data_IF_495895777502
#
_entry.id   IF_495895777502
#
_cell.length_a   1.000
_cell.length_b   1.000
_cell.length_c   1.000
_cell.angle_alpha   90.00
_cell.angle_beta   90.00
_cell.angle_gamma   90.00
#
_symmetry.space_group_name_H-M   'P 1'
#
loop_
_entity.id
_entity.type
_entity.pdbx_description
1 polymer ?
#
# COMPACT_ATOMS: atom_id res chain seq x y z
N UNK A 1 20.04 75.27 8.48
CA UNK A 1 20.47 73.78 9.12
C UNK A 1 19.52 73.70 10.55
N UNK A 2 19.55 72.38 11.62
CA UNK A 2 18.74 72.33 12.12
C UNK A 2 17.07 71.79 12.08
N UNK A 3 16.47 70.49 11.61
CA UNK A 3 15.51 69.92 11.80
C UNK A 3 14.79 70.32 13.04
N UNK A 4 13.54 70.64 13.59
CA UNK A 4 12.79 70.18 14.87
C UNK A 4 11.97 68.85 14.52
N UNK A 5 12.55 67.87 15.41
CA UNK A 5 11.00 66.70 15.32
C UNK A 5 9.88 67.03 15.62
N UNK A 6 8.68 66.34 15.03
CA UNK A 6 7.63 66.16 14.89
C UNK A 6 7.60 64.60 15.99
N UNK A 7 6.65 64.97 17.23
CA UNK A 7 6.84 64.13 18.27
C UNK A 7 5.61 63.39 17.82
N UNK A 8 5.38 62.33 17.39
CA UNK A 8 4.40 61.67 17.02
C UNK A 8 4.56 60.50 18.25
N UNK A 9 2.91 60.46 19.10
CA UNK A 9 2.58 59.51 20.39
C UNK A 9 2.02 58.61 19.41
N UNK A 10 2.61 57.28 19.36
CA UNK A 10 2.31 56.21 19.23
C UNK A 10 1.03 55.51 20.43
N UNK A 11 0.20 55.76 20.47
CA UNK A 11 -0.58 54.83 21.54
C UNK A 11 -1.05 53.73 21.06
N UNK A 12 -0.01 52.62 21.56
CA UNK A 12 -0.68 51.02 21.33
C UNK A 12 -1.89 50.29 22.41
N UNK A 13 -2.79 50.46 20.99
CA UNK A 13 -3.93 49.68 21.58
C UNK A 13 -4.01 48.42 21.18
N UNK A 14 -3.72 47.49 23.13
CA UNK A 14 -3.93 46.14 22.71
C UNK A 14 -5.34 45.58 22.32
N UNK A 15 -5.49 44.98 21.19
CA UNK A 15 -6.13 43.88 21.11
C UNK A 15 -6.21 42.28 21.11
N UNK A 16 -6.13 42.61 22.12
CA UNK A 16 -6.19 40.84 23.08
C UNK A 16 -7.12 39.85 22.46
N UNK A 17 -7.07 39.45 21.09
CA UNK A 17 -8.01 38.39 20.43
C UNK A 17 -7.32 37.21 20.92
N UNK A 18 -7.50 36.73 22.09
CA UNK A 18 -6.87 35.52 23.01
C UNK A 18 -7.75 34.71 22.20
N UNK A 19 -7.08 34.09 21.16
CA UNK A 19 -7.56 32.72 20.34
C UNK A 19 -7.17 31.80 21.60
N UNK A 20 -7.95 31.10 22.06
CA UNK A 20 -7.82 30.00 22.90
C UNK A 20 -7.30 28.92 21.91
N UNK A 21 -6.21 28.39 21.49
CA UNK A 21 -5.41 27.32 20.70
C UNK A 21 -6.27 25.99 21.82
N UNK A 22 -7.48 25.39 21.68
CA UNK A 22 -7.59 24.57 22.28
C UNK A 22 -6.47 23.32 21.67
N UNK A 23 -5.40 23.28 22.91
CA UNK A 23 -4.27 22.56 22.88
C UNK A 23 -4.83 21.59 23.17
N UNK A 24 -5.48 20.57 23.14
CA UNK A 24 -5.58 19.08 23.81
C UNK A 24 -5.46 18.33 22.42
N UNK A 25 -4.68 18.51 22.42
CA UNK A 25 -3.67 17.04 21.76
C UNK A 25 -3.66 16.19 22.78
N UNK A 26 -4.29 15.32 23.17
CA UNK A 26 -3.90 14.51 24.62
C UNK A 26 -3.22 13.28 23.18
N UNK A 27 -2.00 13.45 24.22
CA UNK A 27 -0.86 12.26 23.85
C UNK A 27 -1.32 10.79 24.36
N UNK A 28 -2.01 10.27 23.38
CA UNK A 28 -2.15 8.93 22.92
C UNK A 28 -0.80 8.11 23.39
N UNK A 29 -0.84 7.87 24.52
CA UNK A 29 0.89 7.24 24.87
C UNK A 29 0.37 5.83 24.32
N UNK A 30 1.64 5.27 24.12
CA UNK A 30 1.96 3.76 23.52
C UNK A 30 1.21 3.48 22.40
N UNK A 31 1.10 4.04 20.70
CA UNK A 31 0.29 3.35 19.68
C UNK A 31 1.28 2.02 20.15
N UNK A 32 0.57 0.41 19.33
CA UNK A 32 1.05 -0.64 19.16
C UNK A 32 0.95 -0.65 17.92
N UNK A 33 1.98 -1.25 17.23
CA UNK A 33 1.98 -2.05 16.20
C UNK A 33 0.53 -2.41 15.42
N UNK A 34 0.03 -3.48 15.96
CA UNK A 34 -1.60 -3.37 15.81
C UNK A 34 -2.31 -2.67 15.23
N UNK A 35 -2.51 -1.21 16.39
CA UNK A 35 -3.09 -0.35 16.03
C UNK A 35 -2.42 0.41 14.82
N UNK A 36 -1.43 0.93 14.57
CA UNK A 36 -1.04 1.68 13.45
C UNK A 36 -1.39 0.50 12.21
N UNK A 37 -1.50 -0.80 12.25
CA UNK A 37 -2.01 -1.69 11.01
C UNK A 37 -3.50 -1.81 10.54
N UNK A 38 -3.86 -1.83 12.29
CA UNK A 38 -5.57 -1.71 11.93
C UNK A 38 -6.04 -0.30 11.40
N UNK A 39 -5.19 1.04 12.00
CA UNK A 39 -5.54 2.16 11.67
C UNK A 39 -5.48 2.77 10.03
N UNK A 40 -4.49 2.56 9.50
CA UNK A 40 -3.95 2.01 8.26
C UNK A 40 -5.17 1.17 7.22
N UNK A 41 -5.51 0.15 7.34
CA UNK A 41 -6.42 -0.32 6.96
C UNK A 41 -8.04 -0.21 6.80
N UNK A 42 -7.95 0.51 7.82
CA UNK A 42 -9.29 1.42 7.90
C UNK A 42 -9.59 2.52 7.19
N UNK A 43 -8.48 3.57 7.25
CA UNK A 43 -8.23 4.26 5.97
C UNK A 43 -8.35 3.76 4.70
N UNK A 44 -7.52 2.72 4.49
CA UNK A 44 -7.51 2.24 2.62
C UNK A 44 -9.21 1.53 2.94
N UNK A 45 -10.04 1.07 3.44
CA UNK A 45 -11.21 0.57 2.93
C UNK A 45 -12.16 1.55 3.03
N UNK A 46 -11.94 3.31 4.20
CA UNK A 46 -12.43 4.08 3.23
C UNK A 46 -12.34 4.60 2.15
N UNK A 47 -11.00 4.50 1.69
CA UNK A 47 -10.61 4.83 -0.11
C UNK A 47 -11.04 4.03 -0.58
N UNK A 48 -11.20 2.53 -0.78
CA UNK A 48 -11.85 1.78 -1.08
C UNK A 48 -13.30 2.14 -1.92
N UNK A 49 -14.22 2.23 -0.31
CA UNK A 49 -15.84 2.45 -0.66
C UNK A 49 -15.91 3.95 -0.89
N UNK A 50 -15.41 4.87 -0.72
CA UNK A 50 -15.67 6.09 -0.82
C UNK A 50 -14.79 7.31 -1.63
N UNK A 51 -13.98 6.64 -2.61
CA UNK A 51 -12.46 6.94 -3.25
C UNK A 51 -12.65 8.82 -3.00
N UNK A 52 -12.69 9.77 -3.89
CA UNK A 52 -12.49 11.10 -3.32
C UNK A 52 -12.83 11.22 -2.20
N UNK A 53 -13.95 11.29 -1.88
CA UNK A 53 -14.87 11.55 -0.78
C UNK A 53 -14.14 10.99 0.45
N UNK A 54 -13.44 9.88 0.41
CA UNK A 54 -12.86 9.33 1.52
C UNK A 54 -11.08 9.56 1.43
N UNK A 55 -10.47 10.04 0.46
CA UNK A 55 -9.78 11.07 0.84
C UNK A 55 -9.89 12.42 1.20
N UNK A 56 -10.81 12.76 1.45
CA UNK A 56 -11.37 14.27 1.71
C UNK A 56 -11.10 13.95 3.35
N UNK A 57 -11.94 12.95 3.49
CA UNK A 57 -11.73 12.54 5.29
C UNK A 57 -10.44 12.62 5.68
N UNK A 58 -9.63 11.61 5.12
CA UNK A 58 -7.83 11.29 5.38
C UNK A 58 -7.49 12.54 5.23
N UNK A 59 -7.90 13.65 4.35
CA UNK A 59 -6.99 14.77 4.38
C UNK A 59 -7.48 15.97 5.61
N UNK A 60 -8.42 15.66 5.79
CA UNK A 60 -9.06 16.35 7.24
C UNK A 60 -7.98 16.51 8.35
N UNK A 61 -7.08 17.81 8.84
CA UNK A 61 -6.31 18.55 9.66
C UNK A 61 -7.41 17.79 11.52
N UNK A 62 -8.24 17.50 11.41
CA UNK A 62 -9.39 17.47 12.51
C UNK A 62 -10.00 15.44 12.57
N UNK A 63 -9.65 14.96 11.30
CA UNK A 63 -9.67 13.39 11.20
C UNK A 63 -9.12 12.50 12.65
N UNK A 64 -9.86 11.57 12.97
CA UNK A 64 -9.22 10.55 13.72
C UNK A 64 -7.98 9.45 13.62
N UNK A 65 -7.74 9.94 12.18
CA UNK A 65 -6.41 9.62 11.32
C UNK A 65 -5.15 10.47 11.47
N UNK A 66 -5.88 11.55 12.10
CA UNK A 66 -4.53 12.18 12.54
C UNK A 66 -4.14 12.95 14.09
N UNK A 67 -4.34 11.74 14.92
CA UNK A 67 -4.22 11.97 15.95
C UNK A 67 -3.52 11.37 16.75
N UNK A 68 -2.26 11.59 17.81
CA UNK A 68 -1.07 11.30 18.01
C UNK A 68 0.09 11.06 17.18
N UNK A 69 0.50 10.13 17.49
CA UNK A 69 1.96 9.34 16.84
C UNK A 69 2.01 8.97 15.55
N UNK A 70 0.29 8.24 15.75
CA UNK A 70 -0.01 7.72 14.22
C UNK A 70 -0.63 7.64 13.12
N UNK A 71 -0.55 9.12 13.02
CA UNK A 71 -0.90 9.90 11.72
C UNK A 71 -0.82 9.36 10.91
N UNK A 72 -2.01 9.79 9.74
CA UNK A 72 -1.86 8.85 7.96
C UNK A 72 -1.82 10.02 7.00
N UNK A 73 -0.52 9.22 5.83
CA UNK A 73 -0.19 9.82 5.50
C UNK A 73 -0.54 8.83 4.19
N UNK A 74 -0.94 9.38 2.85
CA UNK A 74 -1.11 8.93 1.64
C UNK A 74 -0.37 9.21 0.52
N UNK A 75 0.29 8.50 -0.24
CA UNK A 75 0.97 8.94 -1.78
C UNK A 75 0.74 7.72 -2.45
N UNK A 76 0.95 8.50 -4.20
CA UNK A 76 1.04 7.88 -5.39
C UNK A 76 2.63 7.34 -5.66
N UNK A 77 2.99 5.93 -5.55
CA UNK A 77 4.56 5.29 -5.84
C UNK A 77 4.85 5.59 -7.39
N UNK A 78 3.48 5.89 -7.88
CA UNK A 78 3.62 5.56 -9.56
C UNK A 78 3.76 7.28 -10.27
N UNK A 79 3.04 8.05 -9.71
CA UNK A 79 3.64 9.36 -9.58
C UNK A 79 4.82 9.95 -8.85
N UNK A 80 5.00 9.27 -8.00
CA UNK A 80 5.96 9.81 -6.93
C UNK A 80 5.16 11.28 -6.18
N UNK A 81 4.45 11.23 -5.89
CA UNK A 81 3.22 12.17 -5.15
C UNK A 81 2.94 11.78 -3.68
N UNK A 82 3.09 13.28 -2.87
CA UNK A 82 2.15 12.76 -1.94
C UNK A 82 1.01 13.46 -1.64
N UNK A 83 0.28 12.65 -2.04
CA UNK A 83 -1.23 12.97 -2.24
C UNK A 83 -1.79 13.49 -1.14
N UNK A 84 -1.59 13.61 0.24
CA UNK A 84 -1.77 13.98 1.51
C UNK A 84 -1.45 13.51 2.62
N UNK A 85 -0.61 14.59 3.54
CA UNK A 85 -0.24 14.76 4.54
C UNK A 85 -0.46 15.66 6.03
N UNK A 86 -1.74 15.33 6.37
CA UNK A 86 -2.53 16.65 7.09
C UNK A 86 -1.74 16.68 8.38
N UNK A 87 -0.48 15.74 8.55
CA UNK A 87 0.08 16.34 10.06
C UNK A 87 1.03 17.31 9.73
N UNK A 88 1.65 17.31 8.11
CA UNK A 88 2.35 17.91 7.61
C UNK A 88 2.37 18.60 6.31
N UNK A 89 1.49 19.40 6.26
CA UNK A 89 0.44 19.93 5.45
C UNK A 89 1.30 20.53 4.09
N UNK A 90 2.67 21.23 4.43
CA UNK A 90 3.39 21.60 3.54
C UNK A 90 4.07 20.49 2.38
N UNK A 91 4.31 19.06 2.87
CA UNK A 91 4.97 18.30 1.63
C UNK A 91 3.77 17.59 1.20
N UNK A 92 2.37 17.96 1.12
CA UNK A 92 1.60 17.94 -0.08
C UNK A 92 1.34 17.94 -1.34
N UNK A 93 1.43 17.39 -2.05
CA UNK A 93 1.67 18.05 -3.28
C UNK A 93 3.42 17.64 -3.74
N UNK A 94 4.35 17.44 -3.08
CA UNK A 94 5.48 16.99 -3.18
C UNK A 94 6.01 15.92 -3.78
N UNK A 95 6.83 16.01 -3.93
CA UNK A 95 8.00 14.79 -4.62
C UNK A 95 8.17 13.34 -3.53
N UNK A 96 7.96 12.80 -3.59
CA UNK A 96 8.18 11.49 -2.62
C UNK A 96 9.61 11.13 -2.08
N UNK A 97 10.23 10.95 -3.75
CA UNK A 97 11.29 10.24 -3.72
C UNK A 97 12.60 10.82 -3.45
N UNK A 98 11.87 12.24 -3.02
CA UNK A 98 13.13 13.33 -2.94
C UNK A 98 13.23 13.59 -1.19
N UNK A 99 12.12 13.24 -0.27
CA UNK A 99 12.42 13.19 1.34
C UNK A 99 13.13 12.60 1.44
N UNK A 100 13.75 13.26 1.74
CA UNK A 100 14.93 12.70 3.42
C UNK A 100 14.59 12.73 4.88
N UNK A 101 15.06 11.65 5.20
CA UNK A 101 14.80 11.74 6.67
C UNK A 101 15.79 12.45 7.48
N UNK A 102 15.93 12.59 8.65
CA UNK A 102 16.65 13.68 9.81
C UNK A 102 18.26 13.53 9.78
N UNK A 103 18.89 12.60 8.78
CA UNK A 103 20.26 11.33 8.82
C UNK A 103 20.24 12.11 7.43
N UNK A 104 19.47 12.85 6.66
CA UNK A 104 19.63 12.69 5.20
C UNK A 104 19.96 11.48 4.62
N UNK A 105 18.94 10.21 4.88
CA UNK A 105 18.86 9.51 4.13
C UNK A 105 17.83 9.10 3.61
N UNK A 106 17.76 8.53 2.43
CA UNK A 106 16.41 8.67 1.29
C UNK A 106 15.23 7.70 1.41
N UNK A 107 14.35 8.02 2.96
CA UNK A 107 13.90 7.31 3.64
C UNK A 107 12.59 7.06 2.28
N UNK A 108 11.62 8.53 1.41
CA UNK A 108 11.12 7.94 0.21
C UNK A 108 10.99 7.14 -0.61
N UNK A 109 12.17 7.07 -0.63
CA UNK A 109 13.02 5.73 -2.24
C UNK A 109 12.59 3.98 -1.35
N UNK A 110 12.84 4.16 -0.21
CA UNK A 110 12.92 2.53 0.34
C UNK A 110 11.05 2.25 1.09
N UNK A 111 10.51 3.27 0.99
CA UNK A 111 9.51 3.29 1.43
C UNK A 111 8.20 3.48 -0.17
N UNK A 112 8.31 3.32 -1.20
CA UNK A 112 8.39 3.37 -2.70
C UNK A 112 8.45 2.08 -2.78
N UNK A 113 10.29 1.73 -2.51
CA UNK A 113 10.29 0.03 -2.90
C UNK A 113 9.04 -0.67 -2.30
N UNK A 114 9.21 -0.77 -0.91
CA UNK A 114 8.23 -1.37 0.06
C UNK A 114 6.76 -1.49 -0.34
N UNK A 115 6.28 -0.09 -1.11
CA UNK A 115 5.20 -0.01 -1.45
C UNK A 115 4.71 -0.57 -2.77
N UNK A 116 5.68 -0.96 -3.72
CA UNK A 116 6.00 -1.70 -5.10
C UNK A 116 6.11 -2.97 -4.79
N UNK A 117 6.55 -3.67 -3.61
CA UNK A 117 6.44 -5.36 -3.12
C UNK A 117 5.38 -5.97 -2.32
N UNK A 118 4.58 -5.02 -2.24
CA UNK A 118 3.18 -5.23 -1.59
C UNK A 118 3.51 -4.48 -0.25
N UNK A 119 4.05 -3.69 0.80
CA UNK A 119 3.71 -2.65 1.34
C UNK A 119 4.40 -3.83 2.90
N UNK A 120 4.48 -3.25 3.64
CA UNK A 120 5.55 -3.76 4.81
C UNK A 120 5.79 -2.59 5.68
N UNK A 121 6.33 -3.09 6.92
CA UNK A 121 7.42 -2.27 7.84
C UNK A 121 8.60 -1.42 7.36
N UNK A 122 9.13 -0.30 7.49
CA UNK A 122 10.25 0.65 6.97
C UNK A 122 10.85 1.42 8.46
N UNK A 123 11.96 1.58 8.79
CA UNK A 123 12.08 2.91 9.46
C UNK A 123 13.14 3.70 8.88
N UNK A 124 12.99 4.68 9.82
CA UNK A 124 14.10 5.67 9.45
C UNK A 124 14.20 6.69 10.63
N UNK A 125 14.75 7.82 10.57
CA UNK A 125 15.29 8.89 12.00
C UNK A 125 14.30 10.15 11.35
N UNK A 126 13.39 10.69 12.84
CA UNK A 126 11.98 11.40 12.58
C UNK A 126 12.14 11.82 13.58
N UNK A 127 12.18 13.20 13.67
CA UNK A 127 11.49 14.02 15.10
C UNK A 127 10.29 13.68 15.71
N UNK A 128 10.10 13.48 16.80
CA UNK A 128 8.81 13.56 17.47
C UNK A 128 7.86 15.23 16.92
N UNK A 129 6.96 14.96 16.99
CA UNK A 129 6.01 16.65 16.62
C UNK A 129 5.91 17.27 17.71
N UNK A 130 6.71 18.16 17.61
CA UNK A 130 7.01 19.43 18.67
C UNK A 130 8.45 19.34 19.02
N UNK A 131 9.46 18.18 18.71
CA UNK A 131 10.37 18.45 19.20
C UNK A 131 11.38 18.51 17.92
N UNK A 132 12.93 18.47 18.29
CA UNK A 132 13.90 18.34 17.27
C UNK A 132 14.51 17.01 17.79
N UNK A 133 14.57 16.45 18.52
CA UNK A 133 15.32 15.10 19.45
C UNK A 133 15.13 14.36 17.62
N UNK A 134 16.24 13.43 17.37
CA UNK A 134 16.31 12.50 16.48
C UNK A 134 16.23 11.22 16.79
N UNK A 135 14.70 10.57 16.65
CA UNK A 135 14.46 9.24 17.55
C UNK A 135 14.43 8.38 15.95
N UNK A 136 14.07 7.24 16.62
CA UNK A 136 13.50 5.76 15.53
C UNK A 136 12.24 6.01 15.40
N UNK A 137 11.78 5.81 14.06
CA UNK A 137 10.53 6.17 13.62
C UNK A 137 10.23 4.65 13.10
N UNK A 138 9.59 4.11 13.18
CA UNK A 138 8.87 3.19 12.30
C UNK A 138 7.51 3.13 11.43
N UNK A 139 7.36 3.26 10.26
CA UNK A 139 6.12 3.27 9.18
C UNK A 139 5.63 2.05 8.79
N UNK A 140 4.22 1.82 8.96
CA UNK A 140 3.96 0.35 8.32
C UNK A 140 3.05 1.01 6.88
N UNK A 141 3.80 -0.03 5.28
CA UNK A 141 3.47 1.34 4.47
C UNK A 141 2.44 0.01 3.48
N UNK A 142 1.18 0.43 3.55
CA UNK A 142 -0.14 -0.65 2.56
C UNK A 142 -0.24 -0.24 1.40
N UNK A 143 0.06 -0.36 0.23
CA UNK A 143 -0.49 -0.37 -1.23
C UNK A 143 -1.63 -0.74 -1.33
N UNK A 144 -2.93 -0.02 -1.72
CA UNK A 144 -4.24 -0.79 -1.25
C UNK A 144 -4.17 -1.43 -2.98
N UNK A 145 -4.39 -2.77 -2.24
CA UNK A 145 -4.77 -3.57 -3.63
C UNK A 145 -6.13 -2.92 -4.88
N UNK A 146 -5.54 -2.93 -5.88
CA UNK A 146 -7.28 -2.56 -6.71
C UNK A 146 -6.87 -0.67 -6.79
N UNK A 147 -5.93 0.12 -6.70
CA UNK A 147 -6.38 0.88 -5.97
C UNK A 147 -4.39 1.74 -6.15
N UNK A 148 -4.38 3.30 -6.38
CA UNK A 148 -2.99 3.70 -6.94
C UNK A 148 -2.07 4.42 -5.62
N UNK A 149 -3.78 4.46 -4.92
CA UNK A 149 -2.53 4.80 -3.05
C UNK A 149 -2.20 3.94 -2.69
N UNK A 150 -1.26 4.21 -1.76
CA UNK A 150 -0.56 3.94 -0.47
C UNK A 150 -0.42 4.44 0.70
N UNK A 151 -1.57 3.87 1.60
CA UNK A 151 -1.65 4.09 3.08
C UNK A 151 -0.50 4.08 3.88
N UNK A 152 0.25 4.99 4.65
CA UNK A 152 1.40 5.10 5.33
C UNK A 152 0.88 5.51 6.93
N UNK A 153 0.93 4.92 7.87
CA UNK A 153 1.03 5.62 9.54
C UNK A 153 2.52 4.71 9.67
N UNK A 154 2.73 5.34 11.06
CA UNK A 154 3.83 4.90 11.60
C UNK A 154 3.96 5.65 13.41
N UNK A 155 4.69 4.86 14.45
CA UNK A 155 5.21 5.19 15.20
C UNK A 155 6.46 5.35 15.70
N UNK A 156 6.93 5.67 17.13
CA UNK A 156 8.38 5.59 17.62
C UNK A 156 8.10 4.63 18.31
N UNK A 157 9.27 3.46 17.61
CA UNK A 157 9.74 2.46 18.61
C UNK A 157 10.89 2.49 18.81
N UNK A 158 11.75 1.95 19.47
CA UNK A 158 13.05 1.63 19.43
C UNK A 158 13.56 0.05 19.90
N UNK A 159 12.76 -0.75 20.42
CA UNK A 159 13.09 -2.14 20.36
C UNK A 159 12.79 -3.05 19.72
N UNK A 160 11.19 -3.04 18.86
CA UNK A 160 10.84 -4.02 17.59
C UNK A 160 11.51 -3.77 16.61
N UNK A 161 12.27 -4.94 16.03
CA UNK A 161 12.80 -5.19 14.99
C UNK A 161 12.22 -5.16 13.87
N UNK A 162 12.32 -4.84 12.65
CA UNK A 162 11.58 -5.26 11.00
C UNK A 162 10.94 -6.36 10.95
N UNK A 163 11.60 -7.38 11.66
CA UNK A 163 11.31 -9.02 10.79
C UNK A 163 9.97 -9.25 12.33
N UNK A 164 9.81 -9.12 13.62
CA UNK A 164 9.14 -9.16 14.91
C UNK A 164 7.45 -8.08 13.96
N UNK A 165 7.57 -7.36 13.52
CA UNK A 165 7.03 -5.90 12.88
C UNK A 165 6.32 -6.37 11.44
N UNK A 166 6.88 -6.89 10.97
CA UNK A 166 6.08 -7.91 9.83
C UNK A 166 5.79 -9.65 10.03
N UNK A 167 6.13 -10.04 10.67
CA UNK A 167 5.25 -11.42 11.71
C UNK A 167 4.22 -11.09 12.22
N UNK A 168 3.75 -9.27 12.41
CA UNK A 168 2.73 -9.11 13.57
C UNK A 168 1.82 -8.70 11.79
N UNK A 169 1.96 -8.30 10.73
CA UNK A 169 1.10 -7.66 9.86
C UNK A 169 0.63 -9.09 9.04
N UNK A 170 1.26 -10.34 8.94
CA UNK A 170 0.55 -12.05 8.50
C UNK A 170 -0.30 -12.30 9.86
N UNK A 171 -0.44 -11.92 10.80
CA UNK A 171 -1.14 -12.41 12.18
C UNK A 171 -2.27 -11.03 12.25
N UNK A 172 -2.36 -9.83 12.01
CA UNK A 172 -3.69 -9.19 11.97
C UNK A 172 -4.02 -8.53 10.54
N UNK A 173 -3.72 -9.44 9.65
CA UNK A 173 -4.85 -8.94 8.73
C UNK A 173 -5.97 -10.02 8.59
N UNK A 174 -7.03 -8.43 8.69
CA UNK A 174 -8.81 -9.54 9.39
C UNK A 174 -8.80 -10.53 8.48
N UNK A 175 -10.16 -10.59 8.37
CA UNK A 175 -10.60 -12.27 8.23
C UNK A 175 -9.78 -12.89 7.30
N UNK A 176 -8.51 -13.56 7.59
CA UNK A 176 -8.20 -14.08 6.54
C UNK A 176 -7.26 -13.34 5.50
N UNK A 177 -6.60 -12.85 4.89
CA UNK A 177 -5.75 -12.34 4.12
C UNK A 177 -5.96 -13.73 3.33
N UNK A 178 -7.13 -14.10 2.56
CA UNK A 178 -6.86 -15.62 1.37
C UNK A 178 -6.17 -15.33 0.42
N UNK A 179 -5.61 -16.35 0.43
CA UNK A 179 -5.12 -16.79 -1.08
C UNK A 179 -6.00 -16.83 -1.99
N UNK A 180 -5.41 -15.61 -2.96
CA UNK A 180 -6.13 -15.55 -4.11
C UNK A 180 -5.45 -16.08 -5.39
N UNK A 181 -6.67 -16.13 -6.24
CA UNK A 181 -6.55 -16.84 -7.71
C UNK A 181 -6.43 -15.66 -8.63
N UNK A 182 -5.39 -15.34 -9.44
CA UNK A 182 -5.62 -14.13 -10.27
C UNK A 182 -5.49 -15.33 -11.65
N UNK A 183 -6.54 -15.03 -12.80
CA UNK A 183 -7.24 -15.58 -13.74
C UNK A 183 -7.26 -14.44 -14.81
N UNK A 184 -5.92 -14.99 -15.63
CA UNK A 184 -5.76 -13.75 -16.91
C UNK A 184 -6.33 -14.56 -18.10
N UNK A 185 -7.23 -14.25 -18.72
CA UNK A 185 -8.05 -15.36 -20.00
C UNK A 185 -7.51 -13.96 -21.22
N UNK A 186 -6.85 -14.41 -21.80
CA UNK A 186 -6.73 -13.82 -23.20
C UNK A 186 -6.64 -14.48 -24.55
N UNK A 187 -7.09 -13.36 -25.52
CA UNK A 187 -6.55 -13.77 -26.81
C UNK A 187 -5.73 -13.20 -27.73
N UNK A 188 -4.59 -13.79 -27.61
CA UNK A 188 -3.50 -12.82 -28.29
C UNK A 188 -4.19 -12.57 -30.10
N UNK A 189 -3.46 -11.72 -31.00
CA UNK A 189 -3.52 -11.47 -32.32
C UNK A 189 -2.51 -12.60 -32.50
N UNK A 190 -2.80 -13.26 -33.80
CA UNK A 190 -1.71 -14.20 -34.17
C UNK A 190 -1.02 -13.90 -34.28
N UNK A 191 -0.23 -13.22 -35.20
CA UNK A 191 0.85 -11.99 -35.41
C UNK A 191 1.70 -12.07 -33.78
N UNK A 192 0.83 -11.52 -32.75
CA UNK A 192 1.58 -11.48 -31.08
C UNK A 192 1.64 -12.54 -30.64
N UNK A 193 0.98 -13.49 -30.67
CA UNK A 193 0.89 -14.66 -29.78
C UNK A 193 2.64 -15.38 -29.69
N UNK A 194 3.72 -15.32 -30.45
CA UNK A 194 4.89 -15.96 -30.38
C UNK A 194 5.53 -14.86 -29.44
N UNK A 195 5.51 -13.17 -29.70
CA UNK A 195 6.03 -12.52 -28.94
C UNK A 195 5.24 -12.28 -27.66
N UNK A 196 4.03 -12.56 -27.26
CA UNK A 196 3.20 -12.96 -25.81
C UNK A 196 3.91 -13.99 -24.79
N UNK A 197 4.25 -15.14 -25.84
CA UNK A 197 4.87 -16.22 -25.23
C UNK A 197 6.18 -15.84 -24.41
N UNK A 198 7.13 -15.43 -25.01
CA UNK A 198 8.41 -15.27 -24.65
C UNK A 198 8.11 -13.78 -24.17
N UNK A 199 7.35 -12.45 -23.74
CA UNK A 199 7.52 -11.81 -22.68
C UNK A 199 7.28 -12.70 -21.30
N UNK A 200 5.91 -13.09 -21.21
CA UNK A 200 5.80 -14.57 -20.25
C UNK A 200 6.68 -15.38 -20.50
N UNK A 201 7.84 -15.91 -20.50
CA UNK A 201 9.09 -16.33 -20.59
C UNK A 201 10.19 -15.93 -19.62
N UNK A 202 10.20 -14.85 -20.07
CA UNK A 202 11.35 -13.36 -19.64
C UNK A 202 10.77 -12.69 -17.96
N UNK A 203 9.58 -13.18 -17.80
CA UNK A 203 9.51 -13.02 -16.60
C UNK A 203 9.54 -14.22 -15.26
N UNK A 204 9.09 -14.73 -15.80
CA UNK A 204 9.48 -16.06 -15.12
C UNK A 204 10.06 -16.07 -13.76
N UNK A 205 11.80 -16.07 -14.01
CA UNK A 205 12.61 -15.51 -13.02
C UNK A 205 12.49 -14.49 -12.05
N UNK A 206 11.80 -13.50 -12.33
CA UNK A 206 11.36 -12.35 -11.73
C UNK A 206 10.45 -12.78 -10.59
N UNK A 207 9.11 -13.41 -11.26
CA UNK A 207 7.62 -13.78 -10.66
C UNK A 207 8.17 -14.67 -9.34
N UNK A 208 8.77 -15.81 -9.23
CA UNK A 208 9.45 -16.95 -8.84
C UNK A 208 9.67 -16.24 -7.34
N UNK A 209 10.60 -15.44 -7.28
CA UNK A 209 11.39 -14.37 -6.13
C UNK A 209 10.31 -13.49 -5.49
N UNK A 210 9.00 -13.42 -5.97
CA UNK A 210 7.94 -12.30 -5.35
C UNK A 210 7.55 -12.90 -4.37
N UNK A 211 7.65 -12.08 -3.07
CA UNK A 211 6.75 -12.51 -1.73
C UNK A 211 5.61 -12.78 -1.92
N UNK A 212 5.03 -14.09 -1.39
CA UNK A 212 3.46 -14.56 -1.49
C UNK A 212 3.16 -15.18 -2.84
N UNK A 213 4.56 -15.57 -3.76
CA UNK A 213 3.73 -16.20 -5.13
C UNK A 213 3.62 -17.64 -4.62
N UNK A 214 2.61 -18.09 -5.07
CA UNK A 214 2.68 -19.67 -5.05
C UNK A 214 2.89 -20.52 -6.20
N UNK A 215 1.98 -19.92 -7.32
CA UNK A 215 2.22 -20.67 -8.40
C UNK A 215 1.48 -20.17 -9.33
N UNK A 216 1.97 -20.20 -11.35
CA UNK A 216 1.59 -19.92 -12.58
C UNK A 216 1.59 -21.27 -13.42
N UNK A 217 0.36 -21.05 -14.04
CA UNK A 217 0.03 -22.12 -14.86
C UNK A 217 -0.93 -21.46 -16.41
N UNK A 218 -0.32 -21.70 -17.31
CA UNK A 218 -0.90 -21.70 -18.53
C UNK A 218 -1.82 -22.59 -19.40
N UNK A 219 -2.82 -22.45 -19.89
CA UNK A 219 -3.81 -23.44 -20.45
C UNK A 219 -4.05 -22.83 -21.49
N UNK A 220 -4.80 -23.61 -22.44
CA UNK A 220 -5.11 -23.28 -23.76
C UNK A 220 -6.70 -23.98 -23.32
N UNK A 221 -7.49 -22.68 -23.59
CA UNK A 221 -8.85 -23.28 -24.25
C UNK A 221 -9.83 -24.22 -24.98
N UNK A 222 -9.73 -25.49 -24.93
CA UNK A 222 -10.65 -26.58 -25.95
C UNK A 222 -11.84 -25.90 -26.31
N UNK A 223 -12.18 -25.03 -26.22
CA UNK A 223 -13.71 -24.48 -26.85
C UNK A 223 -13.29 -23.31 -27.57
N UNK A 224 -12.47 -22.52 -27.23
CA UNK A 224 -11.85 -21.43 -28.29
C UNK A 224 -10.47 -21.23 -28.36
N UNK A 225 -10.39 -21.67 -29.62
CA UNK A 225 -9.30 -21.80 -30.31
C UNK A 225 -8.04 -20.63 -30.26
N UNK A 226 -6.75 -20.43 -30.17
CA UNK A 226 -6.23 -19.03 -29.86
C UNK A 226 -6.29 -18.75 -28.15
N UNK A 227 -7.62 -18.71 -26.80
CA UNK A 227 -7.65 -18.34 -26.25
C UNK A 227 -7.08 -19.34 -25.20
N UNK A 228 -6.11 -18.67 -24.09
CA UNK A 228 -5.50 -18.33 -23.15
C UNK A 228 -5.49 -18.20 -21.42
N UNK A 229 -5.44 -19.40 -20.94
CA UNK A 229 -5.89 -18.80 -19.62
C UNK A 229 -4.01 -18.98 -18.69
N UNK A 230 -3.64 -17.57 -18.22
CA UNK A 230 -2.62 -17.60 -16.89
C UNK A 230 -3.46 -17.68 -15.72
N UNK A 231 -3.00 -18.92 -15.26
CA UNK A 231 -3.58 -19.21 -14.24
C UNK A 231 -2.35 -18.94 -12.79
N UNK A 232 -2.36 -18.02 -12.00
CA UNK A 232 -1.47 -17.58 -10.45
C UNK A 232 -2.09 -17.44 -9.43
N UNK A 233 -1.77 -18.34 -8.55
CA UNK A 233 -1.93 -18.42 -7.02
C UNK A 233 -1.30 -17.52 -6.28
N UNK A 234 -1.69 -16.78 -5.07
CA UNK A 234 -0.73 -15.99 -4.20
C UNK A 234 -1.28 -15.91 -2.52
N UNK A 235 -0.84 -15.81 -2.36
CA UNK A 235 -1.20 -15.93 -0.83
C UNK A 235 -1.84 -14.79 -0.02
N UNK A 236 -2.20 -13.68 -1.32
CA UNK A 236 -2.69 -12.79 -0.82
C UNK A 236 -3.08 -11.63 -1.68
N UNK A 237 -3.81 -11.01 -1.75
CA UNK A 237 -4.15 -9.67 -2.86
C UNK A 237 -3.24 -8.75 -3.10
N UNK A 238 -2.42 -8.49 -2.03
CA UNK A 238 -1.13 -7.81 -2.22
C UNK A 238 -0.08 -8.32 -2.70
N UNK A 239 0.00 -9.48 -2.33
CA UNK A 239 0.88 -9.92 -3.21
C UNK A 239 1.46 -10.18 -4.45
N UNK A 240 -0.19 -10.32 -4.90
CA UNK A 240 -0.76 -10.42 -6.39
C UNK A 240 -0.23 -8.94 -7.20
N UNK A 241 -0.67 -7.80 -6.21
CA UNK A 241 -0.69 -6.30 -6.32
C UNK A 241 1.29 -5.99 -6.51
N UNK A 242 1.65 -6.48 -5.32
CA UNK A 242 3.41 -6.23 -5.66
C UNK A 242 3.89 -6.78 -7.19
N UNK A 243 3.66 -8.12 -7.47
CA UNK A 243 3.92 -8.51 -8.48
C UNK A 243 3.27 -7.48 -10.00
N UNK A 244 2.08 -6.66 -9.68
CA UNK A 244 1.28 -6.38 -10.96
C UNK A 244 2.42 -4.80 -10.76
N UNK A 245 3.12 -4.46 -10.43
CA UNK A 245 3.54 -3.40 -9.75
C UNK A 245 5.38 -3.12 -9.93
N UNK A 246 5.43 -4.26 -10.67
CA UNK A 246 6.83 -4.36 -11.04
C UNK A 246 7.54 -3.82 -12.62
N UNK A 247 8.28 -3.17 -12.60
CA UNK A 247 7.91 -1.86 -13.94
C UNK A 247 8.22 -3.15 -15.33
N UNK A 248 8.66 -4.30 -15.24
CA UNK A 248 8.91 -5.05 -16.17
C UNK A 248 7.44 -6.13 -16.31
N UNK A 249 6.90 -6.18 -15.23
CA UNK A 249 5.42 -6.85 -15.30
C UNK A 249 4.28 -5.47 -15.73
N UNK A 250 4.56 -4.53 -15.81
CA UNK A 250 3.93 -3.29 -16.27
C UNK A 250 3.75 -2.81 -17.58
N UNK A 251 5.33 -2.80 -18.02
CA UNK A 251 5.36 -2.69 -19.28
C UNK A 251 5.17 -3.92 -19.83
N UNK A 252 5.14 -5.23 -19.60
CA UNK A 252 4.51 -6.29 -20.64
C UNK A 252 3.00 -6.62 -20.47
N UNK A 253 2.68 -5.76 -19.45
CA UNK A 253 1.01 -5.69 -19.74
C UNK A 253 0.56 -4.35 -20.27
N UNK A 254 1.36 -3.54 -20.63
CA UNK A 254 1.38 -1.98 -21.44
C UNK A 254 1.56 -2.99 -22.83
N UNK A 255 2.42 -2.66 -23.53
CA UNK A 255 2.95 -4.08 -24.78
C UNK A 255 1.60 -4.73 -25.03
N UNK A 256 1.20 -5.58 -24.19
CA UNK A 256 -0.21 -6.38 -24.63
C UNK A 256 -1.30 -6.03 -24.92
N UNK A 257 -1.75 -4.92 -23.58
CA UNK A 257 -2.51 -4.27 -24.15
C UNK A 257 -2.85 -3.17 -25.35
N UNK A 258 -1.68 -2.63 -25.82
CA UNK A 258 -1.51 -1.62 -26.86
C UNK A 258 -1.16 -2.43 -28.33
N UNK A 259 -0.41 -3.61 -28.27
CA UNK A 259 -0.33 -4.17 -29.09
C UNK A 259 -0.62 -5.85 -29.61
N UNK A 260 -0.50 -6.63 -28.83
CA UNK A 260 -0.55 -8.43 -28.48
C UNK A 260 -1.84 -8.83 -28.28
N UNK A 261 -2.62 -8.08 -28.05
CA UNK A 261 -4.06 -8.96 -27.55
C UNK A 261 -5.43 -8.82 -28.07
N UNK A 262 -6.04 -9.05 -28.84
CA UNK A 262 -7.30 -9.28 -29.12
C UNK A 262 -7.55 -8.88 -28.39
N UNK A 263 -8.31 -9.43 -27.12
CA UNK A 263 -8.72 -9.11 -25.71
C UNK A 263 -8.68 -9.88 -24.97
N UNK A 264 -8.80 -9.36 -23.10
CA UNK A 264 -8.33 -10.14 -22.10
C UNK A 264 -9.68 -9.84 -21.45
N UNK A 265 -9.98 -10.90 -20.39
CA UNK A 265 -10.38 -10.56 -18.79
C UNK A 265 -9.32 -10.90 -17.73
N UNK A 266 -9.42 -10.31 -16.80
CA UNK A 266 -8.72 -10.49 -15.71
C UNK A 266 -9.70 -10.49 -14.48
N UNK A 267 -9.71 -11.42 -13.82
CA UNK A 267 -10.61 -11.86 -12.54
C UNK A 267 -9.67 -12.45 -11.25
N UNK A 268 -9.96 -12.01 -10.32
CA UNK A 268 -9.13 -11.78 -9.01
C UNK A 268 -10.44 -12.53 -8.10
N UNK A 269 -9.80 -13.82 -7.53
CA UNK A 269 -11.33 -14.69 -6.48
C UNK A 269 -10.34 -15.18 -5.70
N UNK A 270 -11.04 -15.12 -4.38
CA UNK A 270 -10.59 -15.44 -3.29
C UNK A 270 -10.58 -17.74 -3.26
N UNK A 271 -9.46 -18.18 -2.99
CA UNK A 271 -9.75 -19.24 -2.61
C UNK A 271 -10.22 -20.03 -1.26
N UNK A 272 -11.64 -20.30 -1.49
CA UNK A 272 -12.19 -20.82 -0.39
C UNK A 272 -11.96 -21.98 0.28
N UNK A 273 -11.22 -22.88 -0.50
CA UNK A 273 -10.90 -24.24 -0.65
C UNK A 273 -10.14 -24.84 -1.11
N UNK A 274 -8.99 -25.83 -0.87
CA UNK A 274 -8.19 -26.53 -1.53
C UNK A 274 -7.91 -27.69 -1.16
N UNK A 275 -7.80 -28.95 -1.64
CA UNK A 275 -7.58 -30.34 -1.57
C UNK A 275 -6.68 -31.01 -2.53
N UNK A 276 -6.37 -32.17 -2.08
CA UNK A 276 -6.23 -32.99 -3.33
C UNK A 276 -6.49 -34.45 -2.70
N UNK A 277 -6.32 -35.67 -3.69
CA UNK A 277 -6.47 -36.99 -3.42
C UNK A 277 -6.46 -37.43 -2.17
N UNK A 278 -4.98 -36.69 -1.74
CA UNK A 278 -3.94 -37.56 -0.88
C UNK A 278 -4.51 -36.37 0.41
N UNK A 279 -4.76 -34.78 0.33
CA UNK A 279 -4.71 -33.88 0.98
C UNK A 279 -6.18 -33.44 1.08
N UNK A 280 -6.58 -34.14 2.36
CA UNK A 280 -8.30 -33.80 2.25
C UNK A 280 -8.88 -33.22 3.56
N UNK A 281 -7.77 -32.77 4.15
CA UNK A 281 -8.48 -31.61 5.44
C UNK A 281 -9.60 -30.79 5.14
N UNK A 282 -9.67 -30.49 4.00
CA UNK A 282 -10.55 -28.94 3.67
C UNK A 282 -11.12 -29.27 2.41
N UNK A 283 -11.88 -30.57 2.31
CA UNK A 283 -12.43 -31.37 1.01
C UNK A 283 -14.01 -31.28 2.11
N UNK A 284 -14.79 -30.90 1.32
CA UNK A 284 -16.24 -31.06 1.73
C UNK A 284 -16.51 -32.86 2.51
N UNK A 285 -17.17 -32.30 3.55
CA UNK A 285 -17.39 -33.98 4.79
C UNK A 285 -18.34 -35.13 4.18
N UNK A 286 -19.01 -34.66 3.51
CA UNK A 286 -20.02 -35.26 2.51
C UNK A 286 -19.37 -36.27 1.40
N UNK A 287 -18.58 -35.03 0.85
CA UNK A 287 -17.56 -35.74 -0.10
C UNK A 287 -16.40 -36.46 0.07
N UNK A 288 -15.86 -36.63 1.42
CA UNK A 288 -15.15 -37.75 2.47
C UNK A 288 -15.78 -38.94 2.44
N UNK A 289 -16.84 -38.46 3.00
CA UNK A 289 -17.78 -39.70 3.41
C UNK A 289 -18.19 -40.45 2.20
N UNK A 290 -18.68 -39.62 1.29
CA UNK A 290 -19.20 -40.42 -0.25
C UNK A 290 -17.63 -41.37 -0.79
N UNK A 291 -16.21 -40.64 -0.49
CA UNK A 291 -15.52 -41.70 -1.40
C UNK A 291 -15.27 -42.42 -0.31
N UNK A 292 -15.21 -42.89 0.95
CA UNK A 292 -14.93 -43.93 2.60
C UNK A 292 -13.97 -43.04 2.25
N UNK A 293 -13.17 -41.92 2.34
CA UNK A 293 -11.66 -41.64 2.93
C UNK A 293 -11.81 -41.18 4.56
N UNK A 294 -11.28 -42.22 5.22
CA UNK A 294 -11.12 -41.87 6.83
C UNK A 294 -10.08 -41.05 7.39
#
# INVERSE_FOLDING_TARGET
>A
MKALLLTVVLTVGSLNVFCKSNSNMETKENVTPQQVIENVHKAAEILKQQGEAGLKILSDPVSEFNTGDDYIFIIDVEKSLVVSNPRFPERTGGNIREHLDWNKDHYGIRLCEVALQGGGWIEFVWPKPGTTERVRKISYIYPIPGMRYTVCAGMYNETMSLEELNGLTAKTAGPKSSKVAVLFEVTPKKEGKEEYLSLGAALKSELAKMPGFISVERFASLNEEGKLLSLSVWESEEAAAGWRNQINHRNSQKKGHDTLFEKYKISVAAVIREYTMNKREQAPKDSNAFLNVK
#
